data_IF_427045886585
#
_entry.id   IF_427045886585
#
_cell.length_a   1.000
_cell.length_b   1.000
_cell.length_c   1.000
_cell.angle_alpha   90.00
_cell.angle_beta   90.00
_cell.angle_gamma   90.00
#
_symmetry.space_group_name_H-M   'P 1'
#
loop_
_entity.id
_entity.type
_entity.pdbx_description
1 polymer ?
#
# COMPACT_ATOMS: atom_id res chain seq x y z
N UNK A 1 -1.04 -6.07 -14.07
CA UNK A 1 -1.86 -6.71 -12.64
C UNK A 1 -1.16 -5.97 -11.84
N UNK A 2 -1.77 -5.60 -10.95
CA UNK A 2 -1.66 -5.19 -9.16
C UNK A 2 -1.82 -6.56 -8.27
N UNK A 3 -1.47 -7.02 -7.30
CA UNK A 3 -1.63 -7.28 -6.20
C UNK A 3 -1.04 -7.34 -4.90
N UNK A 4 -1.29 -6.93 -3.48
CA UNK A 4 -0.78 -6.69 -2.71
C UNK A 4 -0.02 -7.89 -2.03
N UNK A 5 1.24 -7.97 -2.03
CA UNK A 5 1.97 -8.40 -1.73
C UNK A 5 2.27 -8.74 -0.05
N UNK A 6 2.70 -7.56 0.41
CA UNK A 6 2.70 -7.55 2.13
C UNK A 6 1.93 -6.25 2.64
N UNK A 7 1.98 -6.51 3.91
CA UNK A 7 1.08 -5.11 4.69
C UNK A 7 2.32 -5.74 6.03
N UNK A 8 2.41 -4.27 6.56
CA UNK A 8 2.81 -4.30 7.85
C UNK A 8 2.47 -2.91 8.49
N UNK A 9 2.16 -3.59 9.86
CA UNK A 9 1.22 -2.47 10.77
C UNK A 9 2.49 -2.20 11.56
N UNK A 10 2.87 -0.66 11.10
CA UNK A 10 3.94 0.41 11.62
C UNK A 10 3.57 1.37 13.17
N UNK A 11 2.55 1.05 12.92
CA UNK A 11 2.09 1.82 14.57
C UNK A 11 0.18 1.67 14.56
N UNK A 12 -0.05 1.47 15.69
CA UNK A 12 -1.31 1.72 16.35
C UNK A 12 -1.85 2.59 17.50
N UNK A 13 -2.77 3.24 17.25
CA UNK A 13 -3.91 3.33 18.45
C UNK A 13 -5.35 2.80 18.57
N UNK A 14 -6.05 3.00 18.99
CA UNK A 14 -7.26 2.76 19.35
C UNK A 14 -8.12 3.18 17.98
N UNK A 15 -7.52 4.43 17.38
CA UNK A 15 -8.32 5.19 16.35
C UNK A 15 -7.56 5.59 15.19
N UNK A 16 -6.53 5.23 15.34
CA UNK A 16 -5.64 5.58 14.29
C UNK A 16 -4.52 4.16 14.26
N UNK A 17 -4.79 3.65 12.61
CA UNK A 17 -3.12 3.23 12.39
C UNK A 17 -2.39 3.29 10.96
N UNK A 18 -1.19 3.34 10.93
CA UNK A 18 0.01 3.34 10.20
C UNK A 18 0.17 2.00 9.73
N UNK A 19 -0.27 1.80 8.45
CA UNK A 19 0.51 0.00 7.74
C UNK A 19 0.99 1.04 6.39
N UNK A 20 2.57 0.17 6.24
CA UNK A 20 3.33 -0.11 5.28
C UNK A 20 2.54 -1.12 4.12
N UNK A 21 2.67 -1.00 2.96
CA UNK A 21 1.69 -1.54 2.21
C UNK A 21 3.14 -2.33 0.95
N UNK A 22 3.07 -3.29 0.20
CA UNK A 22 4.10 -3.76 -0.97
C UNK A 22 3.40 -4.21 -1.79
N UNK A 23 2.96 -3.76 -2.93
CA UNK A 23 2.23 -3.72 -3.94
C UNK A 23 3.46 -4.34 -5.03
N UNK A 24 2.74 -5.69 -5.74
CA UNK A 24 3.77 -6.18 -6.90
C UNK A 24 2.49 -5.93 -8.01
N UNK A 25 3.41 -4.90 -9.25
CA UNK A 25 2.92 -4.61 -10.37
C UNK A 25 4.02 -5.55 -11.66
N UNK A 26 2.75 -6.73 -12.26
CA UNK A 26 3.50 -7.45 -13.41
C UNK A 26 2.70 -7.68 -14.55
N UNK A 27 3.27 -8.31 -15.16
CA UNK A 27 2.63 -8.66 -16.84
C UNK A 27 2.43 -7.70 -17.56
N UNK A 28 3.25 -6.54 -17.85
CA UNK A 28 3.38 -5.42 -18.32
C UNK A 28 3.53 -5.94 -19.92
N UNK A 29 3.20 -5.36 -20.77
CA UNK A 29 3.23 -5.66 -22.47
C UNK A 29 4.87 -5.17 -22.69
N UNK A 30 5.46 -6.12 -23.03
CA UNK A 30 7.37 -6.82 -23.32
C UNK A 30 7.61 -5.24 -24.11
N UNK A 31 6.95 -4.60 -24.83
CA UNK A 31 7.35 -3.32 -25.57
C UNK A 31 7.16 -1.84 -24.76
N UNK A 32 6.49 -1.87 -23.51
CA UNK A 32 5.62 -0.64 -22.89
C UNK A 32 6.52 -0.05 -22.13
N UNK A 33 8.00 -0.59 -21.94
CA UNK A 33 9.26 -0.12 -21.53
C UNK A 33 9.05 -0.22 -19.59
N UNK A 34 7.83 -0.99 -19.04
CA UNK A 34 7.38 -1.06 -17.65
C UNK A 34 7.94 -2.88 -17.58
N UNK A 35 8.70 -2.62 -16.25
CA UNK A 35 9.12 -3.60 -15.55
C UNK A 35 8.04 -4.11 -14.09
N UNK A 36 8.67 -5.79 -14.24
CA UNK A 36 7.76 -6.04 -12.83
C UNK A 36 7.81 -5.36 -11.45
N UNK A 37 7.15 -4.71 -10.87
CA UNK A 37 7.84 -3.69 -9.31
C UNK A 37 7.12 -4.03 -8.54
N UNK A 38 7.93 -3.46 -7.27
CA UNK A 38 7.48 -3.81 -6.17
C UNK A 38 7.43 -2.28 -5.55
N UNK A 39 6.10 -1.89 -5.26
CA UNK A 39 6.00 -0.54 -4.70
C UNK A 39 5.49 -0.38 -3.33
N UNK A 40 5.63 0.75 -2.77
CA UNK A 40 5.79 0.97 -0.89
C UNK A 40 4.71 1.71 -1.28
N UNK A 41 3.75 1.43 -0.17
CA UNK A 41 2.96 2.96 -0.18
C UNK A 41 2.46 2.39 1.60
N UNK A 42 2.62 3.90 2.21
CA UNK A 42 2.23 4.12 3.42
C UNK A 42 0.79 4.38 3.75
N UNK A 43 -0.11 3.79 4.29
CA UNK A 43 -1.64 4.42 4.64
C UNK A 43 -1.79 4.74 6.03
N UNK A 44 -2.32 5.56 6.09
CA UNK A 44 -2.89 5.76 7.67
C UNK A 44 -4.28 5.76 7.58
N UNK A 45 -4.62 4.69 8.69
CA UNK A 45 -6.30 4.66 9.21
C UNK A 45 -7.04 5.10 9.96
N UNK A 46 -8.25 5.74 9.96
CA UNK A 46 -8.85 6.39 10.86
C UNK A 46 -9.72 5.53 11.22
N UNK A 47 -10.51 4.97 12.35
CA UNK A 47 -11.10 4.10 13.10
C UNK A 47 -12.46 4.90 13.43
N UNK A 48 -13.93 4.63 12.72
CA UNK A 48 -14.66 5.20 12.55
C UNK A 48 -16.44 4.12 12.67
N UNK A 49 -17.35 4.60 12.81
CA UNK A 49 -18.06 3.33 13.80
C UNK A 49 -18.45 2.12 12.50
N UNK A 50 -18.46 2.31 11.77
CA UNK A 50 -18.83 1.15 9.95
C UNK A 50 -17.05 0.95 10.13
N UNK A 51 -16.05 0.99 10.59
CA UNK A 51 -14.97 0.42 10.62
C UNK A 51 -13.59 1.63 10.37
N UNK A 52 -12.14 0.70 9.71
CA UNK A 52 -11.18 1.87 9.45
C UNK A 52 -11.35 2.07 7.68
N UNK A 53 -11.63 3.49 7.66
CA UNK A 53 -10.84 4.28 6.52
C UNK A 53 -10.02 4.98 6.66
N UNK A 54 -9.43 4.93 4.98
CA UNK A 54 -8.48 5.59 4.65
C UNK A 54 -8.48 7.44 4.98
N UNK A 55 -7.84 7.68 5.55
CA UNK A 55 -6.76 8.68 6.16
C UNK A 55 -6.27 9.46 5.07
N UNK A 56 -4.91 8.68 4.87
CA UNK A 56 -4.03 9.34 4.18
C UNK A 56 -3.24 8.49 3.33
N UNK A 57 -2.61 8.47 1.98
CA UNK A 57 -2.00 7.71 1.32
C UNK A 57 -0.46 8.51 1.07
N UNK A 58 0.47 7.67 0.58
CA UNK A 58 2.24 8.03 0.81
C UNK A 58 2.63 7.01 0.12
N UNK A 59 3.12 7.77 -1.42
CA UNK A 59 3.93 6.84 -2.23
C UNK A 59 5.19 6.63 -1.39
N UNK A 60 6.27 5.85 -1.02
CA UNK A 60 7.34 4.82 -0.34
C UNK A 60 8.68 4.97 -0.88
N UNK A 61 8.11 4.43 -2.66
CA UNK A 61 9.38 4.18 -3.21
C UNK A 61 9.24 3.19 -3.93
N UNK A 62 10.14 2.57 -4.95
CA UNK A 62 10.31 0.98 -5.08
C UNK A 62 11.18 0.41 -3.91
N UNK A 63 10.82 -1.07 -4.32
CA UNK A 63 11.60 -1.99 -3.73
C UNK A 63 12.92 -3.06 -4.47
#
# INVERSE_FOLDING_TARGET
>A
MTRLDEVTVVSETPETTRIEAVWFSYGHDPDSGYYDVFERTAVVLVKQDAGWRLHSEEFLGYQ
#
